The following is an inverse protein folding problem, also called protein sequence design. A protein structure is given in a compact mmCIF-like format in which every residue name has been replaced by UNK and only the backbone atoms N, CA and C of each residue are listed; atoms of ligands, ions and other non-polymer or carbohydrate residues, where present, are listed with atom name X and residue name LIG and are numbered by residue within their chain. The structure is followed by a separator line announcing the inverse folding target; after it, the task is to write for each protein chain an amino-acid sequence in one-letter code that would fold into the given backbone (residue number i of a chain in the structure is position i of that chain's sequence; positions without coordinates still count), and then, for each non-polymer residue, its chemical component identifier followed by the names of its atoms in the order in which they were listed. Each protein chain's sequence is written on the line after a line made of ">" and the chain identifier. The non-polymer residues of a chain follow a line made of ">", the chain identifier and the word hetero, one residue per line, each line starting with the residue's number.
data_IF_027204299957
#
_entry.id   IF_027204299957
#
_cell.length_a   1.000
_cell.length_b   1.000
_cell.length_c   1.000
_cell.angle_alpha   90.00
_cell.angle_beta   90.00
_cell.angle_gamma   90.00
#
_symmetry.space_group_name_H-M   'P 1'
#
loop_
_entity.id
_entity.type
_entity.pdbx_description
1 polymer ?
#
# COMPACT_ATOMS: atom_id res chain seq x y z
N UNK A 1 -7.50 -0.13 41.48
CA UNK A 1 -6.62 -0.26 40.01
C UNK A 1 -7.32 0.80 39.03
N UNK A 2 -6.33 1.25 39.28
CA UNK A 2 -5.83 2.70 38.40
C UNK A 2 -6.04 2.64 37.13
N UNK A 3 -6.84 2.42 36.46
CA UNK A 3 -7.22 2.70 34.68
C UNK A 3 -6.68 3.80 34.23
N UNK A 4 -5.57 3.62 33.27
CA UNK A 4 -5.03 4.93 32.82
C UNK A 4 -5.56 4.92 31.34
N UNK A 5 -6.23 6.28 30.85
CA UNK A 5 -7.32 6.91 30.18
C UNK A 5 -6.54 6.68 28.49
N UNK A 6 -5.71 6.09 28.25
CA UNK A 6 -5.32 5.82 27.07
C UNK A 6 -5.97 4.77 26.05
N UNK A 7 -6.89 4.27 26.32
CA UNK A 7 -7.95 3.92 25.40
C UNK A 7 -9.29 4.39 24.72
N UNK A 8 -8.70 4.67 23.33
CA UNK A 8 -9.94 5.62 22.30
C UNK A 8 -11.22 4.47 22.22
N UNK A 9 -12.12 4.10 23.08
CA UNK A 9 -13.00 3.15 22.99
C UNK A 9 -13.74 3.38 21.76
N UNK A 10 -13.60 3.41 20.79
CA UNK A 10 -14.21 2.90 18.86
C UNK A 10 -15.70 2.05 19.12
N UNK A 11 -16.68 2.61 19.05
CA UNK A 11 -18.18 1.82 19.60
C UNK A 11 -18.64 1.86 18.00
N UNK A 12 -19.34 0.85 17.17
CA UNK A 12 -20.32 0.87 16.56
C UNK A 12 -22.16 1.06 17.21
N UNK A 13 -23.19 1.56 16.65
CA UNK A 13 -23.95 1.75 16.81
C UNK A 13 -24.90 0.51 16.65
N UNK A 14 -26.33 0.33 17.21
CA UNK A 14 -26.94 -0.82 16.35
C UNK A 14 -27.31 -0.17 15.32
N UNK A 15 -27.41 0.40 14.32
CA UNK A 15 -27.65 0.72 12.91
C UNK A 15 -26.38 0.98 12.07
N UNK A 16 -25.09 0.63 12.54
CA UNK A 16 -23.76 0.23 11.86
C UNK A 16 -22.91 1.75 11.93
N UNK A 17 -23.70 2.73 12.74
CA UNK A 17 -23.04 4.10 12.66
C UNK A 17 -21.53 3.91 13.32
N UNK A 18 -20.37 4.81 13.38
CA UNK A 18 -19.60 4.62 13.84
C UNK A 18 -19.64 6.15 15.17
N UNK A 19 -19.61 5.48 16.65
CA UNK A 19 -19.91 6.15 17.59
C UNK A 19 -18.48 6.68 18.67
N UNK A 20 -18.38 7.80 18.48
CA UNK A 20 -17.40 8.67 19.40
C UNK A 20 -17.95 8.50 21.02
N UNK A 21 -17.28 8.64 22.37
CA UNK A 21 -17.49 8.36 22.98
C UNK A 21 -17.62 9.98 23.46
N UNK A 22 -17.88 10.52 23.62
CA UNK A 22 -18.33 12.33 23.81
C UNK A 22 -17.87 12.37 25.25
N UNK A 23 -18.01 11.54 26.46
CA UNK A 23 -17.58 11.33 27.89
C UNK A 23 -16.31 11.35 28.02
N UNK A 24 -15.86 10.66 27.71
CA UNK A 24 -13.76 10.15 27.60
C UNK A 24 -13.14 10.34 27.22
N UNK A 25 -13.35 11.77 26.41
CA UNK A 25 -12.01 12.63 25.86
C UNK A 25 -12.18 11.89 24.04
N UNK A 26 -13.09 11.98 23.43
CA UNK A 26 -12.92 11.12 22.06
C UNK A 26 -12.19 11.84 21.14
N UNK A 27 -10.52 12.35 21.75
CA UNK A 27 -9.94 13.46 20.58
C UNK A 27 -9.70 12.19 19.11
N UNK A 28 -10.29 12.30 18.07
CA UNK A 28 -9.90 12.23 17.10
C UNK A 28 -8.29 12.46 16.91
N UNK A 29 -7.10 11.89 16.93
CA UNK A 29 -6.09 12.17 16.72
C UNK A 29 -5.81 11.62 15.25
N UNK A 30 -5.45 13.76 14.47
CA UNK A 30 -4.95 12.82 13.59
C UNK A 30 -3.98 12.13 13.54
N UNK A 31 -3.49 11.28 12.65
CA UNK A 31 -2.60 10.28 12.25
C UNK A 31 -1.24 11.20 12.46
N UNK A 32 -0.70 12.54 13.28
CA UNK A 32 0.53 12.68 13.03
C UNK A 32 1.74 11.99 13.10
N UNK A 33 2.09 11.14 13.94
CA UNK A 33 3.53 10.38 13.81
C UNK A 33 2.94 8.94 13.00
N UNK A 34 1.94 8.69 12.15
CA UNK A 34 1.94 7.29 11.58
C UNK A 34 1.29 7.88 10.14
N UNK A 35 1.61 9.38 9.49
CA UNK A 35 1.21 9.14 8.04
C UNK A 35 1.59 8.93 7.01
N UNK A 36 2.80 8.60 7.34
CA UNK A 36 3.79 7.25 6.45
C UNK A 36 3.54 5.57 6.70
N UNK A 37 3.22 5.18 7.49
CA UNK A 37 2.87 3.98 8.13
C UNK A 37 1.23 3.74 7.29
N UNK A 38 0.60 5.02 7.29
CA UNK A 38 -1.18 4.92 6.56
C UNK A 38 -0.67 4.60 5.17
N UNK A 39 0.12 5.24 4.62
CA UNK A 39 0.79 5.76 2.97
C UNK A 39 0.77 4.48 2.67
N UNK A 40 1.88 3.86 3.41
CA UNK A 40 2.56 2.61 2.90
C UNK A 40 1.46 1.35 3.46
N UNK A 41 0.81 1.64 3.99
CA UNK A 41 -0.62 0.62 4.08
C UNK A 41 -1.84 0.76 2.51
N UNK A 42 -2.20 2.28 2.15
CA UNK A 42 -2.54 2.04 1.18
C UNK A 42 -2.00 1.82 -0.33
N UNK A 43 -0.32 2.02 -0.15
CA UNK A 43 0.14 1.43 -1.58
C UNK A 43 0.28 -0.24 -1.73
N UNK A 44 0.53 -0.30 -0.24
CA UNK A 44 0.57 -1.89 0.09
C UNK A 44 -0.83 -2.82 -0.36
N UNK A 45 -2.19 -2.29 -0.25
CA UNK A 45 -3.24 -2.51 0.01
C UNK A 45 -3.84 -2.48 -2.26
N UNK A 46 -3.39 -1.30 -2.84
CA UNK A 46 -3.64 -1.17 -3.98
C UNK A 46 -3.15 -1.91 -5.51
N UNK A 47 -1.25 -2.44 -4.36
CA UNK A 47 -0.84 -3.19 -5.47
C UNK A 47 -1.16 -4.46 -5.19
N UNK A 48 -1.79 -5.06 -4.18
CA UNK A 48 -2.32 -6.16 -3.51
C UNK A 48 -3.99 -6.37 -4.53
N UNK A 49 -4.79 -5.28 -5.38
CA UNK A 49 -5.89 -5.48 -5.00
C UNK A 49 -6.11 -5.70 -7.10
N UNK A 50 -6.96 -6.08 -6.88
CA UNK A 50 -7.37 -6.11 -8.44
C UNK A 50 -8.42 -5.08 -8.59
N UNK A 51 -8.32 -4.11 -10.10
CA UNK A 51 -9.52 -3.15 -10.02
C UNK A 51 -10.93 -3.89 -10.32
N UNK A 52 -11.74 -3.11 -9.50
CA UNK A 52 -13.14 -3.55 -9.61
C UNK A 52 -13.33 -3.96 -8.33
N UNK A 53 -12.39 -4.20 -7.60
CA UNK A 53 -12.37 -4.55 -5.63
C UNK A 53 -12.92 -3.70 -4.99
N UNK A 54 -12.10 -1.99 -5.54
CA UNK A 54 -13.28 -1.15 -4.54
C UNK A 54 -14.14 -0.41 -5.24
N UNK A 55 -15.58 -0.57 -4.28
CA UNK A 55 -16.73 -0.37 -5.01
C UNK A 55 -16.73 1.39 -5.41
N UNK A 56 -15.94 2.31 -4.11
CA UNK A 56 -15.84 3.67 -4.56
C UNK A 56 -14.86 4.22 -5.38
N UNK A 57 -13.86 3.10 -5.61
CA UNK A 57 -12.78 3.60 -6.54
C UNK A 57 -12.21 2.75 -7.71
N UNK A 58 -13.36 2.31 -8.32
CA UNK A 58 -12.64 0.72 -9.33
C UNK A 58 -12.08 0.94 -9.94
N UNK A 59 -11.33 1.74 -10.16
CA UNK A 59 -9.65 1.86 -11.01
C UNK A 59 -8.62 1.45 -10.52
N UNK A 60 -8.72 1.84 -9.19
CA UNK A 60 -7.89 1.34 -7.93
C UNK A 60 -7.58 0.03 -8.47
N UNK A 61 -6.47 -0.18 -8.33
CA UNK A 61 -5.72 -1.77 -8.29
C UNK A 61 -4.78 -1.87 -9.56
N UNK A 62 -4.17 -3.04 -9.47
CA UNK A 62 -2.35 -3.12 -10.16
C UNK A 62 -3.05 -4.62 -11.45
N UNK A 63 -3.76 -5.47 -10.78
CA UNK A 63 -4.11 -6.28 -11.69
C UNK A 63 -3.04 -7.28 -12.23
N UNK A 64 -2.17 -7.36 -10.78
CA UNK A 64 -1.03 -7.89 -11.02
C UNK A 64 -1.10 -10.04 -11.52
N UNK A 65 -2.36 -10.14 -11.60
CA UNK A 65 -2.93 -11.49 -12.00
C UNK A 65 -2.93 -11.94 -13.73
N UNK A 66 -3.20 -10.83 -13.67
CA UNK A 66 -2.87 -10.80 -15.60
C UNK A 66 -0.85 -11.47 -16.11
N UNK A 67 -0.32 -10.74 -15.32
CA UNK A 67 1.07 -11.66 -15.27
C UNK A 67 1.34 -12.81 -15.27
N UNK A 68 0.72 -13.55 -14.55
CA UNK A 68 0.87 -14.98 -14.26
C UNK A 68 0.98 -15.60 -15.66
N UNK A 69 1.97 -16.44 -15.53
CA UNK A 69 2.62 -17.21 -16.06
C UNK A 69 3.08 -16.64 -17.40
N UNK A 70 3.52 -15.65 -17.70
CA UNK A 70 4.43 -14.30 -18.33
C UNK A 70 5.97 -15.14 -18.17
N UNK A 71 6.78 -15.24 -19.38
CA UNK A 71 8.16 -15.33 -18.66
C UNK A 71 8.64 -14.02 -17.83
N UNK A 72 9.67 -14.84 -17.32
CA UNK A 72 10.27 -13.95 -16.27
C UNK A 72 11.48 -13.67 -17.00
N UNK A 73 10.87 -12.55 -17.51
CA UNK A 73 12.41 -11.38 -17.95
C UNK A 73 12.22 -10.12 -18.00
N UNK A 74 12.83 -9.56 -17.96
CA UNK A 74 13.42 -7.85 -18.21
C UNK A 74 11.94 -6.91 -18.75
N UNK A 75 11.54 -7.51 -19.94
CA UNK A 75 10.14 -6.78 -20.26
C UNK A 75 9.43 -7.31 -19.51
N UNK A 76 8.73 -8.04 -19.07
CA UNK A 76 7.78 -8.58 -17.91
C UNK A 76 8.27 -7.71 -16.77
N UNK A 77 9.03 -7.35 -16.26
CA UNK A 77 9.64 -6.40 -15.28
C UNK A 77 9.14 -4.85 -15.72
N UNK A 78 9.25 -4.74 -16.65
CA UNK A 78 8.70 -3.40 -16.82
C UNK A 78 7.16 -3.11 -17.41
N UNK A 79 6.60 -4.05 -17.76
CA UNK A 79 5.16 -4.29 -17.73
C UNK A 79 4.72 -4.30 -16.15
N UNK A 80 5.19 -4.89 -15.62
CA UNK A 80 4.43 -4.92 -14.01
C UNK A 80 5.02 -3.75 -13.12
N UNK A 81 6.32 -3.10 -13.87
CA UNK A 81 6.68 -1.57 -13.12
C UNK A 81 5.87 -0.65 -13.40
N UNK A 82 5.21 -0.65 -15.32
CA UNK A 82 4.13 0.24 -15.57
C UNK A 82 2.83 0.04 -14.94
N UNK A 83 2.47 -1.05 -14.78
CA UNK A 83 0.82 -1.11 -13.80
C UNK A 83 1.15 -0.65 -12.71
N UNK A 84 1.98 -1.10 -11.81
CA UNK A 84 2.89 -0.63 -10.40
C UNK A 84 2.57 1.21 -10.47
N UNK A 85 3.09 1.71 -10.76
CA UNK A 85 3.61 3.26 -11.53
C UNK A 85 1.48 4.17 -11.64
N UNK A 86 1.02 3.44 -12.57
CA UNK A 86 -0.27 3.87 -13.08
C UNK A 86 -1.15 3.34 -12.14
N UNK A 87 -1.37 2.56 -11.32
CA UNK A 87 -2.16 2.38 -9.80
C UNK A 87 -1.89 3.21 -8.68
N UNK A 88 -0.41 3.65 -8.82
CA UNK A 88 -0.41 4.40 -7.41
C UNK A 88 -0.10 6.05 -7.64
N UNK A 89 -0.40 6.32 -8.90
CA UNK A 89 -0.07 7.74 -9.68
C UNK A 89 -1.64 8.02 -10.36
N UNK A 90 -2.86 7.39 -10.84
CA UNK A 90 -3.84 7.16 -11.17
C UNK A 90 -4.97 8.65 -10.46
N UNK A 91 -4.94 8.54 -9.20
CA UNK A 91 -5.60 9.42 -8.77
C UNK A 91 -4.84 10.25 -7.81
N UNK A 92 -3.36 10.55 -7.94
CA UNK A 92 -2.61 11.64 -7.42
C UNK A 92 -2.51 11.32 -5.81
N UNK A 93 -2.78 10.49 -5.76
CA UNK A 93 -1.95 9.55 -4.57
C UNK A 93 -0.95 9.23 -4.18
N UNK A 94 0.11 9.16 -5.15
CA UNK A 94 1.48 9.60 -5.27
C UNK A 94 1.80 10.40 -6.51
N UNK A 95 2.53 11.71 -6.57
CA UNK A 95 2.91 12.25 -7.49
C UNK A 95 3.77 11.17 -8.21
N UNK A 96 3.71 11.27 -9.84
CA UNK A 96 4.94 10.28 -10.58
C UNK A 96 6.36 10.88 -10.31
N UNK A 97 6.68 12.11 -10.02
CA UNK A 97 7.94 12.86 -9.49
C UNK A 97 8.06 12.29 -8.46
N UNK A 98 7.46 11.93 -7.51
CA UNK A 98 7.61 11.47 -6.11
C UNK A 98 7.65 9.80 -5.54
N UNK A 99 7.75 9.23 -6.84
CA UNK A 99 7.53 7.74 -6.82
C UNK A 99 8.47 6.91 -7.76
N UNK A 100 9.12 6.33 -7.28
CA UNK A 100 10.02 5.52 -8.17
C UNK A 100 9.82 3.56 -7.82
N UNK A 101 9.98 3.59 -9.01
CA UNK A 101 9.46 1.83 -9.04
C UNK A 101 10.41 1.09 -9.58
N UNK A 102 10.92 -0.21 -8.87
CA UNK A 102 12.54 -0.59 -9.88
C UNK A 102 12.06 -2.09 -9.83
N UNK A 103 12.33 -3.19 -10.15
CA UNK A 103 12.66 -4.69 -9.82
C UNK A 103 12.93 -5.67 -11.73
N UNK A 104 13.41 -6.41 -10.55
CA UNK A 104 14.28 -7.46 -11.76
C UNK A 104 13.93 -8.77 -10.92
N UNK A 105 14.00 -10.04 -12.27
CA UNK A 105 14.31 -11.04 -11.95
C UNK A 105 14.66 -11.45 -10.73
N UNK A 106 14.61 -12.46 -9.67
CA UNK A 106 15.16 -12.73 -8.47
C UNK A 106 15.32 -14.33 -8.16
N UNK A 107 15.30 -14.81 -9.71
CA UNK A 107 14.56 -16.61 -9.43
C UNK A 107 14.01 -17.00 -10.74
N UNK A 108 13.88 -18.69 -10.88
CA UNK A 108 13.06 -18.72 -12.20
C UNK A 108 11.84 -18.40 -12.58
N UNK A 109 11.25 -18.08 -11.59
CA UNK A 109 9.60 -17.85 -11.92
C UNK A 109 9.28 -17.09 -10.63
N UNK A 110 10.75 -16.14 -10.04
CA UNK A 110 10.18 -14.89 -9.24
C UNK A 110 10.60 -13.67 -9.48
N UNK A 111 9.57 -12.48 -9.37
CA UNK A 111 10.42 -11.25 -9.63
C UNK A 111 10.62 -10.49 -8.28
N UNK A 112 11.65 -9.35 -8.00
CA UNK A 112 11.89 -8.71 -7.42
C UNK A 112 11.29 -7.06 -7.34
N UNK A 113 10.76 -6.66 -6.35
CA UNK A 113 9.83 -5.25 -7.21
C UNK A 113 10.26 -4.27 -5.65
N UNK A 114 11.12 -2.91 -5.77
CA UNK A 114 11.42 -2.19 -5.00
C UNK A 114 11.07 -0.45 -5.18
N UNK A 115 9.75 -0.33 -4.65
CA UNK A 115 9.14 1.02 -4.74
C UNK A 115 10.12 1.79 -3.38
N UNK A 116 10.25 3.17 -4.07
CA UNK A 116 10.50 4.43 -3.18
C UNK A 116 9.45 5.73 -3.09
N UNK A 117 9.30 6.06 -2.16
CA UNK A 117 8.59 7.42 -2.60
C UNK A 117 8.68 8.44 -1.18
N UNK A 118 8.88 9.74 -1.87
CA UNK A 118 8.71 10.68 -0.75
C UNK A 118 7.77 10.59 0.17
N UNK A 119 8.03 10.62 1.70
CA UNK A 119 6.73 11.23 2.50
C UNK A 119 6.56 12.40 2.49
N UNK A 120 4.87 12.26 3.52
CA UNK A 120 4.25 12.90 3.30
C UNK A 120 4.61 14.29 3.41
N UNK A 121 5.08 14.89 4.61
CA UNK A 121 5.85 16.09 4.65
C UNK A 121 7.23 16.11 4.10
N UNK A 122 8.10 17.50 3.87
CA UNK A 122 8.93 17.67 3.04
C UNK A 122 10.17 17.52 4.14
N UNK A 123 9.84 17.08 5.34
CA UNK A 123 11.52 16.25 6.51
C UNK A 123 10.94 15.27 6.43
N UNK A 124 10.21 14.65 6.22
CA UNK A 124 9.91 12.86 6.23
C UNK A 124 11.15 12.12 5.12
N UNK A 125 11.29 10.88 6.11
CA UNK A 125 12.68 10.10 5.15
C UNK A 125 11.79 9.39 4.16
N UNK A 126 12.66 9.35 3.08
CA UNK A 126 11.62 8.35 1.98
C UNK A 126 11.36 6.82 2.51
N UNK A 127 10.34 6.59 1.94
CA UNK A 127 9.58 5.39 2.27
C UNK A 127 9.94 4.49 1.29
N UNK A 128 10.38 3.28 1.44
CA UNK A 128 11.11 2.50 0.66
C UNK A 128 10.55 1.16 0.72
N UNK A 129 9.46 0.19 -0.24
CA UNK A 129 8.29 -0.87 0.64
C UNK A 129 9.21 -2.19 -0.65
N UNK A 130 9.28 -3.24 -0.19
CA UNK A 130 9.98 -4.24 -0.87
C UNK A 130 9.24 -5.26 -1.25
N UNK A 131 8.82 -6.11 -2.27
CA UNK A 131 7.56 -7.26 -2.63
C UNK A 131 8.68 -8.29 -3.58
N UNK A 132 8.53 -9.83 -3.36
CA UNK A 132 8.69 -10.61 -4.49
C UNK A 132 7.34 -11.26 -4.59
N UNK A 133 7.17 -11.24 -5.76
CA UNK A 133 6.28 -11.65 -6.93
C UNK A 133 6.52 -13.24 -7.71
N UNK A 134 5.36 -13.85 -7.40
CA UNK A 134 5.97 -15.22 -7.95
C UNK A 134 4.91 -15.19 -9.15
N UNK A 135 5.52 -15.44 -10.37
CA UNK A 135 4.45 -15.47 -11.47
C UNK A 135 3.62 -16.86 -12.10
N UNK A 136 3.47 -17.57 -11.13
CA UNK A 136 2.94 -18.89 -11.17
C UNK A 136 1.87 -18.68 -10.36
N UNK A 137 1.45 -17.97 -9.17
CA UNK A 137 0.50 -17.90 -8.63
C UNK A 137 -0.32 -16.43 -8.17
N UNK A 138 0.69 -15.77 -8.77
CA UNK A 138 -0.24 -13.91 -8.46
C UNK A 138 0.64 -13.56 -7.20
N UNK A 139 1.43 -14.48 -6.02
CA UNK A 139 1.76 -14.25 -5.01
C UNK A 139 2.57 -13.12 -4.52
N UNK A 140 2.30 -12.51 -4.01
CA UNK A 140 3.42 -11.28 -3.68
C UNK A 140 3.71 -11.30 -2.09
N UNK A 141 4.83 -11.29 -1.49
CA UNK A 141 5.69 -11.73 -0.70
C UNK A 141 6.16 -10.24 -0.11
N UNK A 142 5.57 -10.06 0.77
CA UNK A 142 6.87 -8.25 1.19
C UNK A 142 8.06 -8.47 1.77
N UNK A 143 8.75 -8.05 1.64
CA UNK A 143 10.07 -8.17 1.84
C UNK A 143 10.77 -7.35 2.82
N UNK A 144 10.98 -6.77 3.54
CA UNK A 144 11.88 -6.07 5.03
C UNK A 144 12.94 -6.18 4.22
N UNK A 145 13.20 -4.80 3.81
CA UNK A 145 14.67 -4.26 3.17
C UNK A 145 14.99 -3.16 4.75
N UNK A 146 15.78 -3.75 5.36
CA UNK A 146 17.18 -2.60 5.84
C UNK A 146 17.73 -2.48 5.54
N UNK A 147 17.43 -0.69 4.50
CA UNK A 147 18.91 -0.10 4.58
C UNK A 147 19.59 0.58 5.70
#
# INVERSE_FOLDING_TARGET
>A
MNITTLSTDIFMTLDGDLYLDAETGSDLYISGPRKNELLESICSRRILSTKGEWDFAPSCGTDLIDFVGQPNTEETSVLIKSAIMMSLTEDNLIRSSDLGVDGSPSGPNSMFFLLAFKGIEPTDPVVTLGWGYDLRDSKMVPRIINL
#
